data_IF_125904906063
#
_entry.id   IF_125904906063
#
_cell.length_a   1.000
_cell.length_b   1.000
_cell.length_c   1.000
_cell.angle_alpha   90.00
_cell.angle_beta   90.00
_cell.angle_gamma   90.00
#
_symmetry.space_group_name_H-M   'P 1'
#
loop_
_entity.id
_entity.type
_entity.pdbx_description
1 polymer ?
#
# COMPACT_ATOMS: atom_id res chain seq x y z
N UNK A 1 -20.22 11.82 -24.88
CA UNK A 1 -18.22 12.26 -24.22
C UNK A 1 -17.94 10.55 -24.81
N UNK A 2 -17.05 10.60 -25.30
CA UNK A 2 -16.46 9.02 -25.44
C UNK A 2 -15.77 8.72 -23.73
N UNK A 3 -15.79 7.53 -23.59
CA UNK A 3 -15.72 6.36 -22.35
C UNK A 3 -14.73 5.83 -23.33
N UNK A 4 -13.26 6.10 -23.11
CA UNK A 4 -12.00 5.44 -23.18
C UNK A 4 -11.33 4.16 -22.25
N UNK A 5 -12.05 3.13 -23.06
CA UNK A 5 -10.76 1.72 -22.13
C UNK A 5 -9.92 2.16 -21.67
N UNK A 6 -9.65 2.92 -20.72
CA UNK A 6 -7.75 2.48 -20.15
C UNK A 6 -7.78 1.16 -20.45
N UNK A 7 -6.93 0.76 -21.06
CA UNK A 7 -6.13 -0.35 -21.13
C UNK A 7 -6.90 -1.62 -19.94
N UNK A 8 -7.69 -2.64 -21.20
CA UNK A 8 -7.87 -3.41 -20.40
C UNK A 8 -6.10 -4.33 -19.78
N UNK A 9 -6.10 -4.21 -18.64
CA UNK A 9 -4.93 -4.86 -18.21
C UNK A 9 -5.71 -6.60 -17.63
N UNK A 10 -5.70 -7.35 -18.35
CA UNK A 10 -5.93 -9.02 -18.24
C UNK A 10 -5.07 -9.22 -17.21
N UNK A 11 -4.57 -8.46 -16.21
CA UNK A 11 -3.57 -8.77 -15.55
C UNK A 11 -4.74 -9.48 -14.03
N UNK A 12 -3.90 -10.93 -13.71
CA UNK A 12 -4.79 -11.25 -12.74
C UNK A 12 -3.67 -10.72 -11.41
N UNK A 13 -3.96 -10.31 -10.78
CA UNK A 13 -3.33 -9.58 -9.46
C UNK A 13 -3.10 -10.63 -9.03
N UNK A 14 -2.47 -11.75 -8.57
CA UNK A 14 -2.12 -12.61 -7.67
C UNK A 14 -1.03 -12.53 -6.48
N UNK A 15 -0.97 -13.00 -5.29
CA UNK A 15 -0.43 -13.11 -4.24
C UNK A 15 0.90 -13.26 -4.38
N UNK A 16 1.76 -12.29 -4.06
CA UNK A 16 3.65 -12.19 -3.87
C UNK A 16 3.74 -11.24 -5.63
N UNK A 17 2.70 -10.77 -6.49
CA UNK A 17 2.73 -9.86 -7.48
C UNK A 17 2.31 -8.30 -7.02
N UNK A 18 2.48 -7.47 -8.21
CA UNK A 18 2.09 -6.18 -7.63
C UNK A 18 0.76 -5.68 -8.02
N UNK A 19 0.78 -6.03 -6.66
CA UNK A 19 -1.20 -6.13 -6.51
C UNK A 19 -1.72 -4.61 -6.72
N UNK A 20 -0.99 -3.81 -7.60
CA UNK A 20 -1.75 -2.61 -8.25
C UNK A 20 -1.31 -2.32 -10.03
N UNK A 21 -2.17 -1.57 -10.63
CA UNK A 21 -2.04 -0.96 -11.91
C UNK A 21 -1.58 0.76 -11.95
N UNK A 22 -1.21 1.15 -12.74
CA UNK A 22 -0.84 2.73 -13.30
C UNK A 22 -1.74 3.48 -14.35
N UNK A 23 -2.05 4.62 -13.96
CA UNK A 23 -2.35 5.25 -15.12
C UNK A 23 -1.93 6.52 -15.62
N UNK A 24 -1.17 6.62 -16.55
CA UNK A 24 -0.42 8.33 -16.79
C UNK A 24 -1.45 8.84 -17.06
N UNK A 25 -2.12 10.22 -16.60
CA UNK A 25 -3.06 11.36 -17.15
C UNK A 25 -2.03 12.25 -17.73
N UNK A 26 -1.11 12.12 -17.80
CA UNK A 26 -0.77 13.21 -18.99
C UNK A 26 -0.99 12.85 -20.65
N UNK A 27 -0.51 11.42 -20.45
CA UNK A 27 -1.21 10.89 -22.05
C UNK A 27 -2.83 10.84 -22.20
N UNK A 28 -3.52 11.47 -21.23
CA UNK A 28 -5.17 11.51 -21.32
C UNK A 28 -5.85 12.39 -21.52
N UNK A 29 -5.21 14.11 -21.86
CA UNK A 29 -5.34 15.46 -22.02
C UNK A 29 -6.62 15.54 -21.40
N UNK A 30 -6.59 15.02 -20.44
CA UNK A 30 -7.66 15.99 -19.55
C UNK A 30 -6.70 17.49 -18.34
N UNK A 31 -7.67 18.19 -18.88
CA UNK A 31 -7.18 18.94 -17.99
C UNK A 31 -8.30 19.87 -16.73
N UNK A 32 -9.05 18.59 -16.07
CA UNK A 32 -9.44 18.90 -14.95
C UNK A 32 -9.89 17.37 -14.44
N UNK A 33 -9.74 16.64 -12.94
CA UNK A 33 -9.76 15.64 -12.50
C UNK A 33 -11.18 15.25 -13.23
N UNK A 34 -10.47 14.19 -13.47
CA UNK A 34 -11.90 12.93 -14.53
C UNK A 34 -12.15 11.75 -13.47
N UNK A 35 -13.79 11.86 -13.31
CA UNK A 35 -14.14 10.80 -12.60
C UNK A 35 -14.03 9.60 -13.26
N UNK A 36 -13.47 8.60 -12.27
CA UNK A 36 -12.85 6.63 -12.83
C UNK A 36 -14.43 5.74 -12.35
N UNK A 37 -14.28 5.23 -13.31
CA UNK A 37 -15.41 3.94 -13.22
C UNK A 37 -14.63 2.81 -13.33
N UNK A 38 -14.42 2.27 -11.82
CA UNK A 38 -13.45 0.71 -11.54
C UNK A 38 -14.55 -0.02 -11.75
N UNK A 39 -13.69 -1.54 -12.39
CA UNK A 39 -14.67 -2.57 -12.31
C UNK A 39 -13.75 -3.42 -12.04
N UNK A 40 -13.80 -4.14 -10.98
CA UNK A 40 -12.96 -5.68 -10.13
C UNK A 40 -13.97 -6.88 -10.36
N UNK A 41 -12.96 -8.06 -11.38
CA UNK A 41 -14.15 -9.09 -11.26
C UNK A 41 -13.03 -10.11 -10.28
N UNK A 42 -13.85 -10.84 -9.20
CA UNK A 42 -12.78 -11.72 -9.23
C UNK A 42 -13.22 -13.11 -10.27
N UNK A 43 -12.36 -13.15 -10.61
CA UNK A 43 -11.99 -14.75 -11.79
C UNK A 43 -11.84 -15.86 -11.09
N UNK A 44 -11.01 -16.02 -9.29
CA UNK A 44 -11.01 -17.02 -8.44
C UNK A 44 -11.63 -18.10 -8.25
N UNK A 45 -11.63 -18.70 -7.56
CA UNK A 45 -12.38 -20.06 -7.45
C UNK A 45 -13.20 -19.94 -6.39
N UNK A 46 -13.10 -18.87 -5.45
CA UNK A 46 -13.75 -18.73 -3.85
C UNK A 46 -14.21 -17.28 -4.29
N UNK A 47 -15.27 -16.84 -3.40
CA UNK A 47 -15.80 -15.49 -2.96
C UNK A 47 -14.31 -14.60 -2.36
N UNK A 48 -14.43 -13.43 -2.89
CA UNK A 48 -13.10 -12.43 -2.70
C UNK A 48 -13.88 -12.09 -1.39
N UNK A 49 -13.22 -11.85 -0.19
CA UNK A 49 -13.68 -11.52 1.03
C UNK A 49 -14.00 -9.60 0.72
N UNK A 50 -13.83 -8.36 1.70
CA UNK A 50 -13.76 -7.30 1.52
C UNK A 50 -12.86 -6.68 0.83
N UNK A 51 -12.85 -5.82 0.08
CA UNK A 51 -11.81 -5.42 -0.95
C UNK A 51 -12.08 -3.87 -0.57
N UNK A 52 -10.32 -4.05 -0.29
CA UNK A 52 -9.78 -2.14 -0.19
C UNK A 52 -9.10 -1.97 -1.65
N UNK A 53 -9.53 -0.52 -1.99
CA UNK A 53 -8.80 -0.10 -2.69
C UNK A 53 -8.03 1.10 -2.57
N UNK A 54 -6.45 1.38 -2.57
CA UNK A 54 -6.14 2.40 -2.28
C UNK A 54 -5.77 3.25 -3.34
N UNK A 55 -5.80 4.56 -3.74
CA UNK A 55 -5.37 5.30 -5.16
C UNK A 55 -3.95 6.41 -4.03
N UNK A 56 -2.84 6.36 -5.15
CA UNK A 56 -2.09 7.36 -4.77
C UNK A 56 -1.13 7.93 -6.13
N UNK A 57 -1.48 9.81 -6.46
CA UNK A 57 -1.16 10.35 -7.53
C UNK A 57 0.30 11.08 -6.98
N UNK A 58 1.10 11.06 -8.24
CA UNK A 58 2.28 11.63 -8.06
C UNK A 58 2.56 11.87 -9.12
N UNK A 59 2.89 13.39 -9.58
CA UNK A 59 3.11 13.94 -10.88
C UNK A 59 4.40 13.41 -11.51
N UNK A 60 4.68 13.60 -12.73
CA UNK A 60 5.64 13.15 -13.59
C UNK A 60 6.70 11.62 -13.39
N UNK A 61 5.93 10.74 -12.79
CA UNK A 61 6.34 9.65 -11.98
C UNK A 61 5.72 8.20 -12.81
N UNK A 62 6.15 7.86 -13.57
CA UNK A 62 5.99 6.28 -14.68
C UNK A 62 6.41 5.51 -13.93
N UNK A 63 7.42 5.55 -12.92
CA UNK A 63 8.21 4.21 -12.35
C UNK A 63 7.19 3.52 -11.13
N UNK A 64 7.85 2.54 -10.19
CA UNK A 64 7.01 2.05 -9.30
C UNK A 64 7.07 3.15 -8.00
N UNK A 65 5.73 2.94 -8.03
CA UNK A 65 5.13 4.17 -6.80
C UNK A 65 6.44 3.74 -5.93
N UNK A 66 6.99 4.78 -4.85
CA UNK A 66 7.53 5.15 -3.81
C UNK A 66 7.57 4.84 -2.51
N UNK A 67 6.60 3.81 -2.77
CA UNK A 67 5.51 3.42 -1.46
C UNK A 67 6.06 2.01 -1.05
N UNK A 68 6.81 1.19 -1.67
CA UNK A 68 7.47 -0.18 -0.93
C UNK A 68 8.78 0.16 -0.68
N UNK A 69 9.18 -0.13 0.45
CA UNK A 69 10.39 -0.48 1.29
C UNK A 69 10.76 -1.90 1.12
N UNK A 70 11.58 -2.36 0.14
CA UNK A 70 12.11 -3.78 0.16
C UNK A 70 13.05 -3.96 1.28
N UNK A 71 12.73 -5.00 1.80
CA UNK A 71 13.36 -5.73 3.19
C UNK A 71 14.66 -5.92 2.51
N UNK A 72 15.05 -6.38 1.57
CA UNK A 72 16.59 -6.29 1.12
C UNK A 72 17.61 -5.30 0.79
N UNK A 73 16.93 -3.80 0.76
CA UNK A 73 17.30 -2.78 0.84
C UNK A 73 17.36 -2.29 1.92
N UNK A 74 17.01 -2.77 3.50
CA UNK A 74 17.32 -2.33 4.39
C UNK A 74 19.05 -2.53 5.25
N UNK A 75 19.37 -1.30 5.60
CA UNK A 75 20.24 -1.17 5.96
C UNK A 75 21.13 -2.73 7.14
N UNK A 76 19.96 -3.12 7.49
CA UNK A 76 20.32 -4.27 8.83
C UNK A 76 19.67 -5.56 7.74
N UNK A 77 20.11 -6.85 8.02
CA UNK A 77 19.56 -7.64 7.88
C UNK A 77 20.68 -8.76 6.82
N UNK A 78 19.90 -9.71 6.00
CA UNK A 78 21.06 -10.70 5.21
C UNK A 78 20.13 -10.86 4.31
N UNK A 79 20.57 -10.35 3.09
CA UNK A 79 19.42 -10.53 1.72
C UNK A 79 19.62 -11.73 1.26
N UNK A 80 18.39 -12.33 0.89
CA UNK A 80 18.63 -13.74 0.47
C UNK A 80 17.71 -13.71 -0.79
N UNK A 81 18.26 -14.08 -1.96
CA UNK A 81 17.59 -14.47 -3.07
C UNK A 81 16.18 -15.44 -3.27
N UNK A 82 15.24 -14.96 -3.50
CA UNK A 82 13.99 -15.83 -3.58
C UNK A 82 12.82 -15.56 -5.13
N UNK A 83 13.13 -16.44 -5.93
CA UNK A 83 12.20 -15.71 -6.69
C UNK A 83 10.58 -15.63 -6.80
N UNK A 84 10.06 -15.94 -5.76
CA UNK A 84 8.78 -15.20 -5.31
C UNK A 84 8.45 -14.48 -4.08
N UNK A 85 9.35 -13.61 -3.53
CA UNK A 85 9.50 -12.24 -2.95
C UNK A 85 9.64 -11.57 -4.04
N UNK A 86 9.13 -9.86 -3.40
CA UNK A 86 9.69 -9.00 -4.17
C UNK A 86 10.12 -8.52 -4.19
N UNK A 87 10.73 -8.00 -5.46
CA UNK A 87 12.25 -7.53 -6.05
C UNK A 87 12.90 -8.93 -6.65
N UNK A 88 12.54 -10.04 -6.19
CA UNK A 88 13.55 -11.29 -6.50
C UNK A 88 14.06 -11.48 -4.97
N UNK A 89 14.07 -10.96 -3.61
CA UNK A 89 14.78 -11.14 -2.62
C UNK A 89 13.86 -10.63 -1.48
N UNK A 90 14.02 -11.28 -0.15
CA UNK A 90 13.81 -10.80 0.86
C UNK A 90 15.45 -10.45 1.78
N UNK A 91 14.84 -10.14 3.12
CA UNK A 91 15.85 -10.02 4.29
C UNK A 91 15.77 -11.01 5.09
N UNK A 92 16.65 -11.52 6.06
CA UNK A 92 16.19 -12.38 6.75
C UNK A 92 17.35 -11.24 7.94
N UNK A 93 16.32 -11.35 9.18
CA UNK A 93 16.77 -10.88 10.76
C UNK A 93 16.77 -11.32 11.46
N UNK A 94 17.67 -11.18 12.49
CA UNK A 94 17.88 -11.95 13.91
C UNK A 94 16.95 -11.31 15.03
N UNK A 95 16.46 -11.20 14.97
CA UNK A 95 15.77 -10.29 16.65
C UNK A 95 15.99 -11.32 18.34
N UNK A 96 16.81 -10.52 19.02
CA UNK A 96 17.09 -10.42 20.04
C UNK A 96 15.87 -10.41 21.12
N UNK A 97 15.29 -11.28 21.91
CA UNK A 97 14.26 -10.89 22.64
C UNK A 97 14.32 -10.52 23.84
N UNK A 98 13.39 -9.87 24.84
CA UNK A 98 13.75 -9.23 25.59
C UNK A 98 13.37 -7.58 25.57
N UNK A 99 13.87 -6.66 24.48
CA UNK A 99 14.35 -5.27 24.57
C UNK A 99 13.54 -5.21 22.97
N UNK A 100 13.32 -3.72 22.77
CA UNK A 100 12.81 -3.24 21.40
C UNK A 100 14.62 -3.04 20.84
N UNK A 101 14.70 -3.14 19.59
CA UNK A 101 15.66 -2.76 18.36
C UNK A 101 15.10 -2.38 17.14
N UNK A 102 16.10 -1.90 16.53
CA UNK A 102 15.68 -1.99 15.18
C UNK A 102 16.27 -2.99 14.09
N UNK A 103 15.09 -3.51 13.23
CA UNK A 103 14.73 -4.53 13.12
C UNK A 103 15.29 -4.15 11.32
N UNK A 104 14.83 -3.41 10.90
CA UNK A 104 15.38 -2.84 9.48
C UNK A 104 15.40 -1.62 9.38
N UNK A 105 16.08 -0.51 8.71
CA UNK A 105 16.38 0.93 8.52
C UNK A 105 16.38 1.13 7.21
N UNK A 106 15.55 2.31 6.65
CA UNK A 106 15.69 2.43 5.49
C UNK A 106 16.38 4.04 5.57
N UNK A 107 17.02 4.46 4.49
CA UNK A 107 17.53 5.88 4.47
C UNK A 107 16.37 6.41 3.32
N UNK A 108 15.37 7.19 3.20
CA UNK A 108 14.70 7.79 2.57
C UNK A 108 15.27 8.69 2.15
N UNK A 109 15.90 9.70 0.49
CA UNK A 109 15.81 10.65 0.16
C UNK A 109 15.24 11.38 0.28
N UNK A 110 15.86 12.85 -0.48
CA UNK A 110 15.07 14.09 -0.46
C UNK A 110 13.29 13.95 -1.91
N UNK A 111 14.00 13.21 -2.62
CA UNK A 111 12.93 12.66 -3.66
C UNK A 111 11.83 11.85 -3.37
N UNK A 112 12.37 10.84 -2.57
CA UNK A 112 11.43 9.93 -2.10
C UNK A 112 10.57 10.86 -1.02
N UNK A 113 10.92 11.52 -0.08
CA UNK A 113 10.08 12.41 1.02
C UNK A 113 9.16 13.50 -0.29
N UNK A 114 9.67 14.08 -0.91
CA UNK A 114 8.84 15.34 -1.77
C UNK A 114 7.48 14.20 -2.41
N UNK A 115 7.84 12.52 -2.40
CA UNK A 115 6.52 11.96 -2.93
C UNK A 115 5.58 11.60 -2.02
N UNK A 116 6.24 11.33 -0.44
CA UNK A 116 5.49 10.94 0.93
C UNK A 116 5.29 11.98 1.64
N UNK A 117 5.54 13.38 1.17
CA UNK A 117 5.34 14.96 1.90
C UNK A 117 3.68 14.21 2.39
N UNK A 118 3.53 14.72 3.77
CA UNK A 118 2.46 15.57 4.50
C UNK A 118 1.08 14.84 4.47
N UNK A 119 1.29 13.14 3.93
CA UNK A 119 0.14 12.30 3.82
C UNK A 119 0.14 11.17 4.65
N UNK A 120 -0.98 10.78 4.53
CA UNK A 120 -0.89 9.21 6.03
C UNK A 120 -1.19 8.31 5.24
N UNK A 121 -0.53 7.65 5.54
CA UNK A 121 0.37 6.15 4.85
C UNK A 121 -0.13 5.61 6.44
N UNK A 122 -0.68 3.72 6.00
CA UNK A 122 -0.74 2.85 6.89
C UNK A 122 0.52 1.49 6.38
N UNK A 123 1.90 1.85 7.11
CA UNK A 123 2.66 0.70 6.80
C UNK A 123 1.80 -0.92 7.26
N UNK A 124 1.91 -2.10 5.87
CA UNK A 124 1.23 -3.09 5.75
C UNK A 124 3.29 -4.09 5.48
N UNK A 125 3.43 -4.44 6.79
CA UNK A 125 4.38 -5.68 6.39
C UNK A 125 3.75 -6.56 6.09
N UNK A 126 5.20 -7.15 4.86
CA UNK A 126 4.80 -8.48 4.50
C UNK A 126 6.18 -9.50 4.52
N UNK A 127 5.66 -10.67 5.50
CA UNK A 127 6.82 -11.41 5.62
C UNK A 127 6.60 -12.66 5.05
N UNK A 128 8.11 -12.83 4.16
CA UNK A 128 8.31 -13.89 2.95
C UNK A 128 7.90 -15.15 3.91
N UNK A 129 8.59 -15.42 5.42
CA UNK A 129 7.40 -16.23 5.68
C UNK A 129 6.57 -15.96 7.21
N UNK A 130 5.39 -16.81 7.06
CA UNK A 130 4.92 -16.32 8.33
C UNK A 130 5.25 -16.26 9.75
N UNK A 131 4.73 -15.95 10.75
CA UNK A 131 5.76 -15.31 11.98
C UNK A 131 5.60 -16.58 12.87
N UNK A 132 6.94 -16.71 13.14
CA UNK A 132 7.64 -17.25 14.75
C UNK A 132 6.23 -17.38 15.56
N UNK A 133 5.53 -18.69 16.53
CA UNK A 133 5.02 -18.43 17.22
C UNK A 133 5.56 -17.75 18.41
N UNK A 134 4.68 -17.40 19.24
CA UNK A 134 4.72 -16.14 20.18
C UNK A 134 4.80 -15.06 20.15
N UNK A 135 4.32 -13.93 21.35
CA UNK A 135 4.16 -12.62 21.20
C UNK A 135 4.84 -11.56 20.46
N UNK A 136 4.88 -11.31 19.56
CA UNK A 136 5.49 -10.33 18.95
C UNK A 136 4.88 -8.92 18.56
N UNK A 137 6.00 -7.83 18.62
CA UNK A 137 5.11 -6.31 18.73
C UNK A 137 5.99 -5.60 17.87
N UNK A 138 5.80 -4.67 16.77
CA UNK A 138 6.60 -4.20 15.86
C UNK A 138 5.90 -2.66 15.57
N UNK A 139 6.86 -1.81 15.59
CA UNK A 139 6.02 -0.48 15.21
C UNK A 139 7.24 0.61 14.67
N UNK A 140 6.67 1.51 13.77
CA UNK A 140 7.84 2.80 13.06
C UNK A 140 8.33 3.44 14.19
N UNK A 141 9.65 3.56 14.00
CA UNK A 141 10.15 5.30 14.55
C UNK A 141 10.84 5.81 12.96
N UNK A 142 10.71 6.90 13.24
CA UNK A 142 11.46 8.18 12.36
C UNK A 142 12.35 8.82 12.87
N UNK A 143 13.51 9.15 12.29
CA UNK A 143 14.74 10.43 12.59
C UNK A 143 15.82 10.72 11.38
N UNK A 144 16.09 12.03 12.23
CA UNK A 144 17.20 12.60 11.36
C UNK A 144 18.06 12.92 11.99
N UNK A 145 19.38 11.69 11.61
CA UNK A 145 20.55 11.73 12.12
C UNK A 145 21.26 12.88 11.86
N UNK A 146 21.13 13.38 10.80
CA UNK A 146 22.02 14.98 10.11
C UNK A 146 21.53 16.27 10.90
N UNK A 147 20.59 16.22 11.41
CA UNK A 147 19.78 17.64 12.36
C UNK A 147 20.94 17.81 13.54
N UNK A 148 21.18 19.20 13.33
CA UNK A 148 21.44 19.25 14.56
C UNK A 148 20.43 19.46 16.31
N UNK A 149 20.95 19.12 17.25
CA UNK A 149 20.34 18.88 18.27
C UNK A 149 19.08 19.98 18.95
N UNK A 150 20.04 20.76 18.56
CA UNK A 150 19.19 22.50 18.43
C UNK A 150 17.78 22.83 18.12
N UNK A 151 17.61 21.92 17.35
CA UNK A 151 16.66 21.75 16.24
C UNK A 151 15.34 20.95 16.55
N UNK A 152 15.40 20.32 18.18
CA UNK A 152 14.40 19.59 19.09
C UNK A 152 14.52 17.77 18.73
N UNK A 153 13.47 17.07 19.08
CA UNK A 153 13.29 15.92 18.59
C UNK A 153 13.20 15.67 17.65
N UNK A 154 14.48 14.43 17.28
CA UNK A 154 14.58 13.58 16.18
C UNK A 154 14.15 12.27 15.72
N UNK A 155 13.44 12.06 17.02
CA UNK A 155 12.74 10.92 17.03
C UNK A 155 11.24 10.93 17.46
N UNK A 156 10.37 10.20 16.19
CA UNK A 156 9.41 10.18 16.45
C UNK A 156 9.03 8.66 16.30
N UNK A 157 8.20 7.96 17.27
CA UNK A 157 7.99 6.67 17.60
C UNK A 157 6.30 6.40 17.48
N UNK A 158 5.71 5.72 16.46
CA UNK A 158 4.67 5.21 16.61
C UNK A 158 3.82 4.33 17.29
N UNK A 159 2.78 4.13 17.78
CA UNK A 159 2.31 3.12 18.37
C UNK A 159 2.51 1.57 18.06
N UNK A 160 3.28 0.78 18.60
CA UNK A 160 3.06 -0.62 18.65
C UNK A 160 1.95 -1.51 18.02
N UNK A 161 1.76 -2.55 17.10
CA UNK A 161 1.26 -2.96 16.84
C UNK A 161 1.69 -4.63 17.21
N UNK A 162 0.56 -5.57 18.01
CA UNK A 162 0.53 -6.79 18.50
C UNK A 162 0.78 -7.54 17.19
N UNK A 163 1.70 -8.60 16.52
CA UNK A 163 1.46 -10.06 15.95
C UNK A 163 1.14 -11.02 16.65
N UNK A 164 0.20 -11.81 16.07
CA UNK A 164 0.11 -13.56 16.39
C UNK A 164 1.13 -14.64 15.37
N UNK A 165 1.05 -15.84 16.04
CA UNK A 165 1.76 -16.53 14.86
C UNK A 165 0.70 -16.81 13.82
N UNK A 166 1.86 -17.51 12.13
CA UNK A 166 1.16 -17.51 11.65
C UNK A 166 0.71 -16.24 10.54
N UNK A 167 0.55 -15.33 11.11
CA UNK A 167 0.21 -14.00 10.67
C UNK A 167 1.80 -13.92 8.99
N UNK A 168 1.39 -13.79 7.68
CA UNK A 168 2.00 -13.27 7.01
C UNK A 168 2.51 -11.60 6.06
N UNK A 169 1.43 -11.38 7.36
CA UNK A 169 1.20 -9.61 6.70
C UNK A 169 0.57 -9.40 8.07
N UNK A 170 0.86 -7.65 8.39
CA UNK A 170 1.08 -6.79 9.66
C UNK A 170 0.91 -5.51 9.35
N UNK A 171 -0.51 -4.90 8.92
CA UNK A 171 -0.84 -3.75 9.30
C UNK A 171 -0.27 -2.74 10.15
N UNK A 172 0.89 -1.33 10.69
CA UNK A 172 0.97 -1.27 11.28
C UNK A 172 0.38 0.61 11.97
N UNK A 173 0.62 0.71 13.01
CA UNK A 173 -0.16 2.00 13.03
C UNK A 173 -0.28 3.12 11.89
N UNK A 174 -1.18 3.60 11.97
CA UNK A 174 -1.02 5.39 10.56
C UNK A 174 -0.03 5.62 10.88
N UNK A 175 0.95 6.55 9.70
CA UNK A 175 1.91 7.38 10.18
C UNK A 175 1.24 8.44 9.06
N UNK A 176 2.27 9.90 9.79
CA UNK A 176 2.57 10.98 8.77
C UNK A 176 3.95 11.28 8.74
N UNK A 177 4.59 11.68 7.92
CA UNK A 177 5.46 12.09 7.61
C UNK A 177 5.97 13.43 8.41
N UNK A 178 6.70 13.94 9.27
CA UNK A 178 6.60 15.25 10.18
C UNK A 178 7.16 16.19 9.53
N UNK A 179 6.64 17.39 9.46
CA UNK A 179 7.19 18.58 8.67
C UNK A 179 8.01 18.87 8.72
N UNK A 180 9.47 18.58 9.72
CA UNK A 180 10.71 18.92 9.12
C UNK A 180 11.43 17.88 8.35
N UNK A 181 10.84 16.88 7.68
CA UNK A 181 10.93 16.36 6.61
C UNK A 181 11.23 17.57 5.23
N UNK A 182 10.31 18.38 5.25
CA UNK A 182 10.52 19.42 4.26
C UNK A 182 11.39 20.56 4.28
N UNK A 183 11.89 20.60 5.36
CA UNK A 183 13.30 21.30 6.00
C UNK A 183 14.79 20.91 5.62
N UNK A 184 14.45 19.92 5.42
CA UNK A 184 15.51 18.71 4.65
C UNK A 184 16.06 19.66 3.07
N UNK A 185 15.31 20.23 2.77
CA UNK A 185 15.88 21.05 1.89
C UNK A 185 16.95 21.84 1.54
N UNK A 186 16.79 22.38 3.03
CA UNK A 186 17.94 23.37 3.45
C UNK A 186 19.71 22.37 3.56
N UNK A 187 19.69 21.26 3.84
CA UNK A 187 20.65 20.56 4.55
C UNK A 187 20.29 18.78 3.83
N UNK A 188 21.06 17.94 3.06
CA UNK A 188 20.89 17.26 2.74
C UNK A 188 20.92 15.96 4.14
N UNK A 189 19.87 15.85 5.33
CA UNK A 189 19.68 14.94 5.98
C UNK A 189 18.92 13.68 5.48
N UNK A 190 19.33 12.63 5.18
CA UNK A 190 18.10 11.68 4.88
C UNK A 190 16.77 11.35 6.21
N UNK A 191 16.18 11.09 5.83
CA UNK A 191 15.22 10.40 6.64
C UNK A 191 15.52 8.74 7.38
N UNK A 192 15.47 8.48 8.47
CA UNK A 192 15.77 7.36 8.19
C UNK A 192 14.47 6.96 9.28
N UNK A 193 13.75 5.77 8.05
CA UNK A 193 12.54 5.06 8.66
C UNK A 193 13.21 3.91 9.10
N UNK A 194 12.70 3.13 10.23
CA UNK A 194 13.32 2.41 11.13
C UNK A 194 11.54 1.64 11.70
N UNK A 195 11.97 0.19 11.18
CA UNK A 195 11.62 -0.64 11.60
C UNK A 195 12.07 -1.37 13.15
N UNK A 196 10.71 -0.81 13.81
CA UNK A 196 11.56 -1.96 15.28
C UNK A 196 10.81 -2.83 15.96
N UNK A 197 11.66 -3.82 16.27
CA UNK A 197 10.07 -5.08 17.15
C UNK A 197 10.51 -5.49 18.37
N UNK A 198 9.84 -6.33 18.85
CA UNK A 198 9.81 -6.34 20.03
C UNK A 198 9.50 -8.43 20.32
N UNK A 199 9.85 -8.89 20.87
CA UNK A 199 9.73 -10.37 21.64
C UNK A 199 9.80 -10.39 23.20
N UNK A 200 8.95 -10.81 23.65
CA UNK A 200 9.09 -11.04 25.23
C UNK A 200 10.30 -12.44 25.63
N UNK A 201 10.93 -12.50 26.35
CA UNK A 201 11.56 -14.08 27.04
C UNK A 201 13.75 -13.49 26.57
N UNK A 202 13.82 -14.60 26.30
CA UNK A 202 15.80 -14.64 26.27
C UNK A 202 15.77 -15.65 24.92
N UNK A 203 16.48 -15.06 24.14
CA UNK A 203 17.23 -16.09 22.93
C UNK A 203 17.19 -14.93 21.94
N UNK A 204 16.82 -15.63 20.44
CA UNK A 204 16.75 -15.12 19.44
C UNK A 204 15.74 -15.62 18.67
N UNK A 205 15.28 -14.85 17.79
CA UNK A 205 14.53 -15.16 16.62
C UNK A 205 14.68 -15.00 15.22
N UNK A 206 14.38 -15.64 14.24
CA UNK A 206 14.50 -15.20 12.88
C UNK A 206 13.22 -15.39 11.86
N UNK A 207 13.30 -13.41 11.71
CA UNK A 207 12.54 -13.35 10.94
C UNK A 207 12.55 -13.03 9.34
N UNK A 208 11.70 -13.10 8.83
CA UNK A 208 12.17 -12.75 7.22
C UNK A 208 11.40 -12.05 6.86
N UNK A 209 11.55 -10.44 6.45
CA UNK A 209 11.34 -9.64 5.86
C UNK A 209 10.77 -9.50 4.27
N UNK A 210 10.23 -9.43 3.85
CA UNK A 210 9.80 -9.36 2.19
C UNK A 210 9.95 -7.72 1.71
N UNK A 211 8.88 -7.15 2.42
CA UNK A 211 8.79 -5.58 2.14
C UNK A 211 7.73 -4.67 2.73
N UNK A 212 7.43 -3.71 2.78
CA UNK A 212 6.74 -2.55 3.60
C UNK A 212 5.90 -2.08 2.47
N UNK A 213 4.97 -2.04 2.48
CA UNK A 213 4.06 -1.13 1.59
C UNK A 213 3.11 -0.24 2.33
N UNK A 214 3.66 1.34 1.71
CA UNK A 214 2.89 2.44 2.55
C UNK A 214 1.58 2.42 2.29
N UNK A 215 0.60 2.08 2.46
CA UNK A 215 -0.47 2.33 2.35
C UNK A 215 -1.29 3.75 2.28
N UNK A 216 -1.46 4.78 1.03
CA UNK A 216 -1.84 5.82 1.40
C UNK A 216 -3.38 6.25 1.70
N UNK A 217 -3.66 6.85 2.92
CA UNK A 217 -5.33 6.60 3.78
C UNK A 217 -6.14 8.13 2.90
N UNK A 218 -5.23 8.87 2.33
CA UNK A 218 -6.05 10.15 2.01
C UNK A 218 -7.07 9.63 0.74
N UNK A 219 -6.63 8.65 -0.17
CA UNK A 219 -7.39 8.35 -1.51
C UNK A 219 -7.54 6.50 -1.10
N UNK A 220 -8.34 6.23 -0.01
CA UNK A 220 -8.97 4.49 -0.15
C UNK A 220 -10.20 4.62 0.02
N UNK A 221 -10.80 3.30 -0.44
CA UNK A 221 -12.06 3.23 -0.27
C UNK A 221 -12.34 1.64 -0.03
N UNK A 222 -12.99 1.50 0.76
CA UNK A 222 -13.45 0.27 1.52
C UNK A 222 -14.50 -0.36 0.80
N UNK A 223 -14.46 -1.30 0.32
CA UNK A 223 -15.96 -1.94 -0.13
C UNK A 223 -16.25 -3.22 0.85
N UNK A 224 -17.33 -3.20 1.99
CA UNK A 224 -18.02 -3.98 2.51
C UNK A 224 -18.86 -4.68 2.12
N UNK A 225 -18.89 -6.17 2.17
CA UNK A 225 -19.84 -6.99 1.92
C UNK A 225 -20.30 -8.36 3.27
N UNK A 226 -21.41 -8.72 3.97
CA UNK A 226 -21.86 -9.71 4.36
C UNK A 226 -21.13 -10.80 3.90
N UNK A 227 -21.21 -11.23 2.19
CA UNK A 227 -21.12 -12.53 1.39
C UNK A 227 -19.88 -12.50 0.56
N UNK A 228 -19.20 -10.99 0.32
CA UNK A 228 -18.19 -10.83 -0.31
C UNK A 228 -18.42 -10.83 -1.40
N UNK A 229 -17.76 -10.88 -2.45
CA UNK A 229 -17.92 -10.98 -3.94
C UNK A 229 -17.65 -12.03 -4.91
N UNK A 230 -18.94 -12.71 -5.06
CA UNK A 230 -18.81 -14.20 -5.59
C UNK A 230 -18.17 -14.11 -7.17
N UNK A 231 -17.72 -15.31 -7.31
CA UNK A 231 -16.89 -15.80 -8.57
C UNK A 231 -17.52 -15.42 -9.88
N UNK A 232 -17.05 -14.75 -10.56
CA UNK A 232 -17.52 -13.83 -11.90
C UNK A 232 -18.29 -12.97 -11.83
N UNK A 233 -18.35 -12.43 -10.23
CA UNK A 233 -19.07 -11.44 -10.20
C UNK A 233 -17.65 -10.32 -10.41
N UNK A 234 -18.51 -9.12 -10.73
CA UNK A 234 -18.30 -7.87 -10.85
C UNK A 234 -18.26 -6.76 -10.07
N UNK A 235 -17.30 -5.97 -9.00
CA UNK A 235 -17.49 -5.05 -8.49
C UNK A 235 -17.57 -3.77 -9.12
N UNK A 236 -18.56 -3.06 -9.12
CA UNK A 236 -18.48 -1.57 -10.03
C UNK A 236 -18.73 -0.76 -9.14
N UNK A 237 -17.44 0.12 -9.27
CA UNK A 237 -17.56 1.62 -8.90
C UNK A 237 -17.20 2.57 -9.49
N UNK A 238 -18.51 3.58 -9.79
CA UNK A 238 -18.68 4.46 -10.41
C UNK A 238 -18.78 6.56 -10.42
N UNK A 239 -18.15 6.58 -10.13
CA UNK A 239 -17.26 8.20 -9.79
C UNK A 239 -18.13 8.59 -10.50
N UNK A 240 -19.18 8.82 -11.83
CA UNK A 240 -19.49 9.21 -12.41
C UNK A 240 -20.90 9.36 -12.44
N UNK A 241 -21.48 8.26 -11.98
CA UNK A 241 -22.92 8.17 -11.47
C UNK A 241 -22.93 7.96 -9.95
N UNK A 242 -21.95 8.32 -9.02
CA UNK A 242 -21.58 8.21 -7.49
C UNK A 242 -22.55 7.05 -7.14
N UNK A 243 -22.26 5.91 -7.70
CA UNK A 243 -23.19 4.20 -7.82
C UNK A 243 -21.78 3.43 -7.21
N UNK A 244 -21.98 2.37 -6.72
CA UNK A 244 -21.33 1.18 -6.27
C UNK A 244 -22.51 0.59 -6.38
N UNK A 245 -22.02 -0.81 -6.95
CA UNK A 245 -22.61 -1.72 -7.59
C UNK A 245 -22.06 -3.31 -7.79
N UNK A 246 -22.27 -4.64 -7.33
CA UNK A 246 -22.25 -5.50 -7.90
C UNK A 246 -23.09 -6.31 -9.24
N UNK A 247 -22.21 -6.43 -10.14
CA UNK A 247 -22.62 -7.61 -11.04
C UNK A 247 -22.61 -9.20 -11.44
N UNK A 248 -23.60 -8.88 -11.22
CA UNK A 248 -23.66 -11.15 -11.12
C UNK A 248 -24.69 -11.45 -12.18
N UNK A 249 -24.12 -12.44 -13.16
CA UNK A 249 -25.33 -13.26 -14.04
C UNK A 249 -25.62 -11.94 -15.15
N UNK A 250 -25.08 -10.93 -15.21
CA UNK A 250 -25.95 -9.76 -15.56
C UNK A 250 -26.96 -9.08 -14.91
N UNK A 251 -27.07 -9.54 -13.87
CA UNK A 251 -27.80 -8.45 -12.62
C UNK A 251 -27.21 -7.56 -11.99
N UNK A 252 -27.77 -6.60 -11.89
CA UNK A 252 -27.18 -5.61 -10.79
C UNK A 252 -27.40 -5.62 -9.22
N UNK A 253 -26.70 -5.99 -8.49
CA UNK A 253 -26.96 -6.06 -7.11
C UNK A 253 -26.48 -5.20 -5.92
N UNK A 254 -26.72 -4.87 -4.85
CA UNK A 254 -26.73 -3.79 -4.34
C UNK A 254 -25.70 -4.30 -2.70
N UNK A 255 -25.00 -5.49 -2.96
CA UNK A 255 -24.22 -6.46 -1.54
C UNK A 255 -22.99 -5.98 -1.10
N UNK A 256 -22.49 -4.59 -1.32
CA UNK A 256 -21.12 -4.02 -1.42
C UNK A 256 -21.71 -2.80 -0.91
N UNK A 257 -21.61 -2.23 0.60
CA UNK A 257 -21.56 -0.84 1.08
C UNK A 257 -20.13 -0.19 0.73
N UNK A 258 -19.60 1.49 0.40
CA UNK A 258 -19.03 1.36 0.19
C UNK A 258 -18.71 2.85 1.91
N UNK A 259 -17.12 2.89 1.89
CA UNK A 259 -16.50 3.28 2.94
C UNK A 259 -15.42 4.30 2.16
N UNK A 260 -15.49 5.37 2.07
CA UNK A 260 -14.54 6.26 1.63
C UNK A 260 -15.21 7.17 0.09
N UNK A 261 -14.26 7.95 -0.63
CA UNK A 261 -14.37 8.73 -1.60
C UNK A 261 -14.84 8.18 -3.01
N UNK A 262 -15.17 8.01 -3.95
CA UNK A 262 -15.00 8.05 -5.50
C UNK A 262 -13.31 8.28 -6.13
N UNK A 263 -13.19 7.60 -6.66
CA UNK A 263 -11.56 8.08 -7.05
C UNK A 263 -11.72 8.87 -8.47
N UNK A 264 -11.02 10.13 -8.25
CA UNK A 264 -10.74 10.78 -9.73
C UNK A 264 -9.59 10.68 -10.51
N UNK A 265 -9.16 10.65 -11.51
CA UNK A 265 -7.77 11.07 -11.75
C UNK A 265 -7.47 12.48 -12.27
N UNK A 266 -6.62 12.75 -11.10
CA UNK A 266 -5.67 14.01 -11.18
C UNK A 266 -4.87 14.38 -12.89
N UNK A 267 -5.06 15.75 -13.24
CA UNK A 267 -4.60 15.85 -14.49
C UNK A 267 -3.01 15.80 -14.41
N UNK A 268 -2.48 15.39 -15.14
CA UNK A 268 -0.89 15.75 -15.48
C UNK A 268 -0.01 14.79 -14.40
N UNK A 269 -0.64 13.60 -13.26
CA UNK A 269 -0.38 13.08 -13.39
C UNK A 269 -0.16 11.75 -12.97
N UNK A 270 0.56 10.78 -12.31
CA UNK A 270 0.44 9.12 -12.45
C UNK A 270 -0.37 8.56 -12.00
N UNK A 271 -1.51 8.10 -11.54
CA UNK A 271 -1.94 7.60 -10.59
C UNK A 271 -2.09 6.15 -10.51
N UNK A 272 -1.40 5.21 -9.31
CA UNK A 272 -1.41 3.61 -9.03
C UNK A 272 -2.64 3.66 -8.13
N UNK A 273 -3.28 1.99 -8.58
CA UNK A 273 -4.14 2.29 -7.33
C UNK A 273 -3.80 0.08 -7.09
N UNK A 274 -4.08 0.38 -6.07
CA UNK A 274 -3.83 -1.12 -4.87
C UNK A 274 -4.92 -1.51 -4.63
N UNK A 275 -4.67 -2.99 -4.38
CA UNK A 275 -5.98 -3.57 -4.24
C UNK A 275 -5.18 -4.69 -2.80
N UNK A 276 -6.28 -4.47 -2.15
CA UNK A 276 -6.01 -5.73 -1.10
C UNK A 276 -7.28 -6.34 -0.64
N UNK A 277 -7.43 -7.55 0.37
CA UNK A 277 -8.86 -8.40 0.77
C UNK A 277 -8.44 -8.22 2.39
N UNK A 278 -9.92 -8.27 2.67
CA UNK A 278 -9.80 -8.21 4.75
C UNK A 278 -10.32 -9.76 5.08
N UNK A 279 -9.36 -10.03 5.54
CA UNK A 279 -9.18 -11.50 6.04
C UNK A 279 -9.53 -11.15 7.55
N UNK A 280 -9.99 -12.61 7.90
CA UNK A 280 -10.13 -12.50 9.45
C UNK A 280 -9.44 -12.18 10.38
N UNK A 281 -7.75 -12.59 9.59
CA UNK A 281 -6.55 -12.33 10.20
C UNK A 281 -5.86 -10.90 9.71
N UNK A 282 -6.64 -10.01 9.03
CA UNK A 282 -6.45 -8.85 8.95
C UNK A 282 -6.51 -8.11 7.36
N UNK A 283 -5.46 -7.09 7.01
CA UNK A 283 -5.61 -6.65 5.53
C UNK A 283 -4.13 -7.42 4.65
N UNK A 284 -4.31 -7.75 4.08
CA UNK A 284 -3.48 -8.93 3.28
C UNK A 284 -3.58 -8.28 1.93
N UNK A 285 -2.80 -8.87 0.68
CA UNK A 285 -2.80 -8.67 -0.45
C UNK A 285 -4.06 -9.40 -0.89
N UNK A 286 -4.68 -9.63 -2.15
CA UNK A 286 -5.17 -10.38 -2.81
C UNK A 286 -4.68 -11.58 -3.09
N UNK A 287 -4.91 -12.47 -2.74
CA UNK A 287 -4.48 -13.88 -3.53
C UNK A 287 -5.03 -14.35 -3.93
N UNK A 288 -6.61 -14.15 -4.44
CA UNK A 288 -6.62 -14.54 -5.36
C UNK A 288 -6.97 -13.87 -6.97
N UNK A 289 -6.94 -14.92 -8.58
CA UNK A 289 -6.65 -13.82 -9.38
C UNK A 289 -8.12 -13.08 -9.59
N UNK A 290 -7.83 -11.70 -9.65
CA UNK A 290 -8.91 -10.73 -10.32
C UNK A 290 -8.60 -10.30 -11.24
N UNK A 291 -9.72 -9.67 -11.85
CA UNK A 291 -9.72 -9.03 -13.15
C UNK A 291 -9.73 -7.41 -13.62
N UNK A 292 -8.97 -6.38 -13.64
CA UNK A 292 -9.39 -5.35 -13.44
C UNK A 292 -9.64 -3.86 -14.78
N UNK A 293 -10.90 -3.55 -14.50
CA UNK A 293 -11.13 -2.51 -15.48
C UNK A 293 -11.58 -1.11 -14.87
N UNK A 294 -10.82 -0.10 -15.86
CA UNK A 294 -10.91 1.10 -15.36
C UNK A 294 -11.23 2.09 -16.75
N UNK A 295 -12.20 2.68 -16.38
CA UNK A 295 -12.77 3.77 -17.26
C UNK A 295 -12.77 5.34 -16.66
N UNK A 296 -12.39 6.28 -17.68
CA UNK A 296 -12.67 7.70 -17.20
C UNK A 296 -13.24 8.38 -18.29
N UNK A 297 -13.46 9.50 -17.98
CA UNK A 297 -14.10 10.57 -18.60
C UNK A 297 -13.80 11.92 -19.12
N UNK A 298 -13.12 11.95 -20.03
CA UNK A 298 -11.72 13.22 -20.30
C UNK A 298 -13.24 14.64 -19.73
N UNK A 299 -12.31 15.82 -18.98
CA UNK A 299 -12.91 17.18 -18.58
C UNK A 299 -11.82 17.81 -18.91
N UNK A 300 -12.57 18.93 -20.08
CA UNK A 300 -11.72 19.93 -20.29
C UNK A 300 -12.09 21.37 -19.47
N UNK A 301 -11.29 22.39 -19.55
CA UNK A 301 -11.79 23.72 -19.31
C UNK A 301 -12.49 24.19 -21.00
N UNK A 302 -13.73 24.36 -20.97
CA UNK A 302 -14.40 25.44 -22.30
C UNK A 302 -13.77 26.75 -21.46
N UNK A 303 -12.78 27.15 -22.59
CA UNK A 303 -12.36 28.37 -22.21
C UNK A 303 -13.23 29.20 -23.18
#
# INVERSE_FOLDING_TARGET
GLTVALKNRDDSLSAGNDNYFSVQTVALGTDLPAPLRLQVTNTGSSPLAQLLVGAYHAPNRPDKPPLVLEGEHADEGVEVPASDASNGAYAQFTLAQGAWQALASWQLDHNQLETLDGRLYTPILRFYTPLPAGLLQFRVALSFPGLPPALGTTLYQFPAVSATEGQGYLMLAPLRLPFEARLLNVQPSPLLFSLQAYAPGSGSLTLKLDDIFLLPQENFTWFTSSVGLPVNASLIDDAFLQKTYTLANAKEMHTHHRIGDYFYLPPGETSWFFFFQVNPEGLAPIDLPINVKAWYRKRRRIL
#
